data_IF_790730708446
#
_entry.id   IF_790730708446
#
_cell.length_a   1.000
_cell.length_b   1.000
_cell.length_c   1.000
_cell.angle_alpha   90.00
_cell.angle_beta   90.00
_cell.angle_gamma   90.00
#
_symmetry.space_group_name_H-M   'P 1'
#
loop_
_entity.id
_entity.type
_entity.pdbx_description
1 polymer ?
#
# COMPACT_ATOMS: atom_id res chain seq x y z
N UNK A 1 -8.48 -2.61 -25.69
CA UNK A 1 -7.21 -2.86 -25.76
C UNK A 1 -6.05 -2.86 -24.51
N UNK A 2 -5.73 -4.36 -24.56
CA UNK A 2 -5.78 -5.23 -22.93
C UNK A 2 -4.22 -4.81 -22.64
N UNK A 3 -4.00 -3.68 -21.62
CA UNK A 3 -2.44 -3.51 -21.70
C UNK A 3 -2.09 -4.55 -20.35
N UNK A 4 -1.32 -5.16 -21.45
CA UNK A 4 -0.82 -6.07 -20.82
C UNK A 4 1.22 -6.07 -20.09
N UNK A 5 1.68 -5.07 -19.61
CA UNK A 5 2.87 -5.18 -19.35
C UNK A 5 2.98 -5.76 -17.48
N UNK A 6 3.72 -6.63 -17.76
CA UNK A 6 4.34 -7.05 -16.89
C UNK A 6 3.98 -7.17 -15.36
N UNK A 7 3.60 -7.81 -15.07
CA UNK A 7 3.14 -8.68 -13.82
C UNK A 7 4.15 -9.64 -13.18
N UNK A 8 5.53 -9.91 -13.96
CA UNK A 8 6.40 -10.62 -13.69
C UNK A 8 7.58 -10.30 -12.60
N UNK A 9 7.54 -9.00 -12.34
CA UNK A 9 8.17 -8.55 -11.68
C UNK A 9 8.55 -8.64 -9.74
N UNK A 10 6.77 -8.38 -9.59
CA UNK A 10 5.91 -8.74 -7.98
C UNK A 10 6.22 -10.40 -7.94
N UNK A 11 5.92 -11.18 -8.84
CA UNK A 11 6.07 -12.23 -8.93
C UNK A 11 7.36 -13.43 -7.61
N UNK A 12 8.45 -12.47 -7.63
CA UNK A 12 9.74 -12.83 -7.12
C UNK A 12 9.95 -12.30 -5.71
N UNK A 13 9.61 -11.68 -5.65
CA UNK A 13 9.78 -10.92 -4.29
C UNK A 13 8.80 -11.38 -3.02
N UNK A 14 7.61 -10.88 -3.99
CA UNK A 14 6.32 -11.29 -2.67
C UNK A 14 5.76 -12.76 -2.44
N UNK A 15 6.49 -13.31 -3.62
CA UNK A 15 6.07 -15.07 -3.47
C UNK A 15 7.01 -16.06 -2.74
N UNK A 16 8.38 -15.09 -2.27
CA UNK A 16 8.96 -15.40 -1.48
C UNK A 16 8.65 -15.62 -0.18
N UNK A 17 8.08 -14.57 0.38
CA UNK A 17 7.59 -13.98 1.75
C UNK A 17 6.47 -14.43 2.10
N UNK A 18 5.53 -15.42 1.64
CA UNK A 18 4.13 -15.62 1.93
C UNK A 18 4.57 -17.11 2.48
N UNK A 19 5.67 -17.43 3.06
CA UNK A 19 6.26 -18.32 4.06
C UNK A 19 7.43 -17.48 5.05
N UNK A 20 6.81 -16.94 6.40
CA UNK A 20 7.53 -16.50 7.57
C UNK A 20 8.86 -15.44 7.12
N UNK A 21 9.26 -14.98 6.04
CA UNK A 21 10.21 -13.92 5.12
C UNK A 21 9.75 -12.96 5.60
N UNK A 22 10.76 -12.29 6.34
CA UNK A 22 11.30 -10.61 6.97
C UNK A 22 10.76 -9.67 5.80
N UNK A 23 10.00 -9.08 5.83
CA UNK A 23 9.86 -8.15 4.42
C UNK A 23 10.64 -6.79 5.28
N UNK A 24 11.35 -6.83 3.66
CA UNK A 24 12.77 -5.98 3.65
C UNK A 24 11.98 -4.69 2.85
N UNK A 25 11.63 -3.34 3.26
CA UNK A 25 11.17 -2.46 2.76
C UNK A 25 12.35 -1.36 2.39
N UNK A 26 13.30 -1.83 0.89
CA UNK A 26 13.75 -0.68 0.68
C UNK A 26 13.27 0.88 -0.12
N UNK A 27 13.55 1.54 0.58
CA UNK A 27 12.76 3.02 0.28
C UNK A 27 13.22 3.38 -0.67
N UNK A 28 14.18 3.35 -1.81
CA UNK A 28 14.50 3.52 -2.81
C UNK A 28 14.56 2.66 -3.88
N UNK A 29 13.14 1.70 -4.08
CA UNK A 29 12.72 0.98 -5.17
C UNK A 29 11.25 0.28 -4.54
N UNK A 30 10.71 0.97 -4.07
CA UNK A 30 9.27 0.97 -3.71
C UNK A 30 8.79 1.10 -5.40
N UNK A 31 7.56 0.17 -5.42
CA UNK A 31 7.02 0.17 -7.13
C UNK A 31 5.99 1.70 -6.57
N UNK A 32 5.61 2.21 -7.26
CA UNK A 32 4.85 3.65 -7.14
C UNK A 32 3.66 2.96 -7.48
N UNK A 33 2.48 3.51 -6.74
CA UNK A 33 1.12 3.22 -6.57
C UNK A 33 -0.02 3.59 -7.88
N UNK A 34 -0.57 3.07 -8.91
CA UNK A 34 -0.94 2.91 -9.94
C UNK A 34 -2.73 2.91 -10.05
N UNK A 35 -3.41 4.21 -10.45
CA UNK A 35 -4.69 3.95 -10.52
C UNK A 35 -5.13 2.54 -11.13
N UNK A 36 -6.02 2.17 -10.09
CA UNK A 36 -6.45 0.47 -11.09
C UNK A 36 -7.32 1.35 -11.79
N UNK A 37 -8.04 2.08 -12.12
CA UNK A 37 -9.00 2.28 -13.50
C UNK A 37 -8.28 3.51 -14.65
N UNK A 38 -7.39 3.96 -14.17
CA UNK A 38 -6.50 4.96 -15.51
C UNK A 38 -5.16 4.75 -16.04
N UNK A 39 -4.31 3.56 -14.82
CA UNK A 39 -3.11 3.34 -14.84
C UNK A 39 -1.67 4.17 -14.54
N UNK A 40 -2.53 5.95 -14.18
CA UNK A 40 -1.68 7.03 -13.72
C UNK A 40 -0.50 6.58 -12.53
N UNK A 41 0.29 7.25 -12.51
CA UNK A 41 0.98 6.71 -10.99
C UNK A 41 0.95 8.11 -10.37
N UNK A 42 -0.16 7.49 -8.90
CA UNK A 42 -0.58 8.44 -7.91
C UNK A 42 0.19 9.02 -7.28
N UNK A 43 1.77 8.55 -7.28
CA UNK A 43 3.06 9.17 -6.42
C UNK A 43 3.55 9.96 -6.60
N UNK A 44 3.64 10.38 -7.41
CA UNK A 44 3.66 11.43 -8.55
C UNK A 44 3.05 13.22 -7.75
N UNK A 45 3.60 13.61 -7.24
CA UNK A 45 2.44 15.19 -6.20
C UNK A 45 1.27 14.53 -5.58
N UNK A 46 1.91 13.43 -4.89
CA UNK A 46 1.36 13.37 -3.38
C UNK A 46 0.27 14.17 -2.52
N UNK A 47 0.93 15.57 -2.78
CA UNK A 47 0.48 16.82 -2.36
C UNK A 47 -0.79 17.43 -2.56
N UNK A 48 -1.32 16.57 -3.95
CA UNK A 48 -2.34 17.20 -4.40
C UNK A 48 -3.74 16.60 -4.17
N UNK A 49 -3.86 16.32 -3.55
CA UNK A 49 -5.29 15.37 -2.87
C UNK A 49 -5.81 14.84 -3.88
N UNK A 50 -5.24 13.87 -4.98
CA UNK A 50 -5.32 14.07 -6.21
C UNK A 50 -5.43 12.05 -6.61
N UNK A 51 -5.34 11.64 -4.78
CA UNK A 51 -5.54 9.98 -4.87
C UNK A 51 -6.37 9.39 -3.70
N UNK A 52 -7.01 8.43 -4.04
CA UNK A 52 -7.56 7.51 -2.68
C UNK A 52 -7.65 6.37 -2.74
N UNK A 53 -7.59 5.62 -1.29
CA UNK A 53 -7.20 4.68 -1.45
C UNK A 53 -8.43 4.17 -0.98
N UNK A 54 -9.44 3.27 -1.16
CA UNK A 54 -10.48 2.41 -0.77
C UNK A 54 -10.93 0.87 -0.62
N UNK A 55 -11.33 0.66 0.43
CA UNK A 55 -11.77 -0.88 0.45
C UNK A 55 -12.84 -1.37 0.79
N UNK A 56 -12.54 -2.34 0.40
CA UNK A 56 -13.87 -3.45 -0.09
C UNK A 56 -13.87 -4.17 1.13
N UNK A 57 -15.36 -4.19 2.24
CA UNK A 57 -15.08 -5.23 2.99
C UNK A 57 -16.27 -6.03 3.26
N UNK A 58 -16.05 -7.31 3.43
CA UNK A 58 -17.50 -7.99 3.76
C UNK A 58 -18.70 -7.69 4.49
N UNK A 59 -19.97 -7.92 4.37
CA UNK A 59 -21.27 -7.53 4.86
C UNK A 59 -20.82 -7.27 6.02
N UNK A 60 -20.15 -8.09 6.80
CA UNK A 60 -19.91 -8.42 8.20
C UNK A 60 -19.09 -7.22 9.22
N UNK A 61 -18.40 -6.95 8.06
CA UNK A 61 -17.09 -5.40 8.02
C UNK A 61 -15.51 -6.49 8.49
N UNK A 62 -15.75 -7.46 8.71
CA UNK A 62 -14.66 -8.27 9.45
C UNK A 62 -13.84 -8.56 8.74
N UNK A 63 -13.70 -8.96 7.53
CA UNK A 63 -12.74 -8.94 6.10
C UNK A 63 -12.54 -8.09 5.00
N UNK A 64 -11.54 -7.77 5.10
CA UNK A 64 -10.61 -6.46 3.90
C UNK A 64 -10.61 -7.46 2.53
N UNK A 65 -11.87 -7.44 1.86
CA UNK A 65 -11.60 -8.21 0.73
C UNK A 65 -10.66 -7.96 -0.30
N UNK A 66 -10.82 -6.33 -1.03
CA UNK A 66 -10.07 -6.14 -1.54
C UNK A 66 -9.36 -4.84 -1.42
N UNK A 67 -8.51 -4.13 -1.95
CA UNK A 67 -8.08 -2.72 -1.81
C UNK A 67 -8.21 -2.12 -2.96
N UNK A 68 -8.81 -0.80 -3.58
CA UNK A 68 -8.07 -0.55 -4.80
C UNK A 68 -7.80 1.23 -5.02
N UNK A 69 -6.67 1.64 -5.45
CA UNK A 69 -6.50 3.05 -5.83
C UNK A 69 -6.78 3.89 -7.17
N UNK A 70 -7.48 4.74 -6.86
CA UNK A 70 -7.95 5.52 -7.60
C UNK A 70 -7.48 7.11 -7.56
N UNK A 71 -7.85 7.95 -9.19
CA UNK A 71 -7.49 9.28 -8.95
C UNK A 71 -9.12 9.83 -8.37
N UNK A 72 -8.45 10.98 -7.68
CA UNK A 72 -9.60 11.51 -6.22
C UNK A 72 -10.60 12.25 -7.50
N UNK A 73 -12.05 12.83 -7.23
CA UNK A 73 -12.62 13.54 -7.78
C UNK A 73 -12.64 13.43 -9.36
N UNK A 74 -12.01 12.81 -10.13
CA UNK A 74 -12.62 12.13 -11.62
C UNK A 74 -13.47 10.91 -12.03
N UNK A 75 -13.51 10.72 -13.33
CA UNK A 75 -14.22 9.42 -13.37
C UNK A 75 -13.39 8.38 -13.02
N UNK A 76 -12.36 7.78 -12.48
CA UNK A 76 -11.74 6.81 -11.93
C UNK A 76 -12.60 6.31 -10.51
N UNK A 77 -12.62 7.29 -9.89
CA UNK A 77 -13.25 7.39 -8.30
C UNK A 77 -14.72 6.49 -8.45
N UNK A 78 -15.25 7.66 -8.93
CA UNK A 78 -16.79 6.85 -9.60
C UNK A 78 -17.25 5.47 -10.45
N UNK A 79 -16.22 5.48 -11.36
CA UNK A 79 -15.81 3.53 -12.18
C UNK A 79 -15.48 2.75 -11.30
N UNK A 80 -14.59 2.73 -10.31
CA UNK A 80 -14.24 1.91 -9.26
C UNK A 80 -15.46 1.70 -8.06
N UNK A 81 -15.97 3.03 -7.64
CA UNK A 81 -17.08 2.54 -6.75
C UNK A 81 -18.23 1.98 -7.52
N UNK A 82 -18.51 2.17 -8.49
CA UNK A 82 -19.48 1.68 -9.70
C UNK A 82 -19.15 -0.11 -9.56
N UNK A 83 -17.83 -0.47 -9.31
CA UNK A 83 -17.53 -2.18 -9.81
C UNK A 83 -17.11 -2.22 -8.26
N UNK A 84 -16.65 -1.76 -7.66
CA UNK A 84 -16.73 -2.61 -6.40
C UNK A 84 -17.84 -2.28 -4.93
N UNK A 85 -18.72 -1.43 -5.58
CA UNK A 85 -19.96 -1.26 -4.87
C UNK A 85 -19.69 -0.35 -3.51
N UNK A 86 -20.33 -0.14 -2.30
CA UNK A 86 -19.92 0.28 -0.96
C UNK A 86 -18.52 0.22 -0.92
N UNK A 87 -17.80 1.17 -0.74
CA UNK A 87 -16.64 1.27 0.09
C UNK A 87 -15.75 2.37 1.11
N UNK A 88 -15.58 2.11 2.25
CA UNK A 88 -15.19 2.95 3.01
C UNK A 88 -13.60 3.60 2.09
N UNK A 89 -13.54 4.74 2.00
CA UNK A 89 -12.28 5.22 1.72
C UNK A 89 -11.21 6.40 2.05
N UNK A 90 -9.97 6.72 1.97
CA UNK A 90 -9.00 7.56 2.44
C UNK A 90 -8.29 8.17 1.57
N UNK A 91 -7.93 9.15 1.55
CA UNK A 91 -7.20 10.07 1.48
C UNK A 91 -5.61 9.75 0.85
N UNK A 92 -4.82 9.90 -0.01
CA UNK A 92 -3.57 9.20 0.45
C UNK A 92 -2.38 10.19 0.41
N UNK A 93 -3.44 11.99 0.68
CA UNK A 93 -2.90 13.24 1.08
C UNK A 93 -2.64 13.10 2.11
N UNK A 94 -3.72 12.50 3.00
CA UNK A 94 -4.41 13.00 4.50
C UNK A 94 -3.08 11.70 4.81
N UNK A 95 -2.71 10.60 4.50
CA UNK A 95 -2.01 9.49 5.03
C UNK A 95 -0.83 9.76 4.81
N UNK A 96 -0.04 10.54 4.27
CA UNK A 96 0.87 10.90 3.82
C UNK A 96 1.05 12.61 5.21
N UNK A 97 0.37 12.74 6.31
CA UNK A 97 0.63 13.25 6.97
C UNK A 97 0.92 12.25 8.29
N UNK A 98 2.47 12.52 8.75
CA UNK A 98 2.76 11.80 9.56
C UNK A 98 2.13 11.19 10.67
N UNK A 99 1.02 12.12 11.46
CA UNK A 99 0.14 11.48 12.81
C UNK A 99 -0.52 10.82 12.34
N UNK A 100 -1.20 11.08 10.89
CA UNK A 100 -2.39 10.27 10.34
C UNK A 100 -1.75 8.93 9.57
N UNK A 101 -0.56 8.96 9.43
CA UNK A 101 -0.04 8.01 8.84
C UNK A 101 0.07 7.08 10.06
N UNK A 102 0.70 7.35 10.92
CA UNK A 102 0.95 6.55 12.35
C UNK A 102 -0.54 6.29 12.98
N UNK A 103 -1.37 6.86 13.45
CA UNK A 103 -2.47 6.38 13.43
C UNK A 103 -3.29 5.17 12.50
N UNK A 104 -3.01 5.10 11.40
CA UNK A 104 -3.50 4.63 10.10
C UNK A 104 -3.12 2.99 10.08
N UNK A 105 -1.73 2.95 10.55
CA UNK A 105 -1.03 1.97 11.09
C UNK A 105 -1.06 0.85 12.07
N UNK A 106 -1.71 2.05 13.18
CA UNK A 106 -1.88 1.34 14.73
C UNK A 106 -3.21 0.50 14.95
N UNK A 107 -4.18 1.08 13.62
CA UNK A 107 -5.63 0.81 13.83
C UNK A 107 -5.29 -0.19 12.39
N UNK A 108 -4.52 -0.87 11.77
CA UNK A 108 -4.71 -1.58 10.66
C UNK A 108 -3.95 -2.90 11.93
N UNK A 109 -3.20 -2.42 12.82
CA UNK A 109 -2.56 -3.71 13.65
C UNK A 109 -3.56 -4.03 15.01
N UNK A 110 -4.59 -3.01 15.42
CA UNK A 110 -5.67 -3.27 16.09
C UNK A 110 -7.01 -3.97 15.73
N UNK A 111 -7.05 -3.82 14.44
CA UNK A 111 -8.36 -4.36 13.44
C UNK A 111 -7.56 -6.34 13.21
N UNK A 112 -6.52 -6.34 12.99
CA UNK A 112 -5.55 -7.48 12.97
C UNK A 112 -5.68 -8.40 14.22
N UNK A 113 -5.59 -7.74 15.53
CA UNK A 113 -5.64 -8.00 16.78
C UNK A 113 -6.97 -8.73 17.64
N UNK A 114 -7.86 -7.96 16.64
CA UNK A 114 -9.38 -8.24 17.13
C UNK A 114 -10.03 -9.01 16.51
N UNK A 115 -9.11 -10.02 15.29
CA UNK A 115 -9.86 -10.71 14.52
C UNK A 115 -10.25 -10.74 13.05
N UNK A 116 -10.20 -9.32 13.01
CA UNK A 116 -10.48 -8.85 11.22
C UNK A 116 -9.13 -9.74 10.26
N UNK A 117 -9.40 -9.77 9.11
CA UNK A 117 -8.34 -10.28 8.53
C UNK A 117 -8.67 -9.86 6.80
N UNK A 118 -7.96 -10.07 6.23
CA UNK A 118 -6.97 -9.15 4.83
C UNK A 118 -7.15 -10.55 3.85
N UNK A 119 -7.57 -10.30 2.24
CA UNK A 119 -6.97 -11.38 1.48
C UNK A 119 -5.73 -10.84 1.36
N UNK A 120 -5.15 -12.31 0.74
CA UNK A 120 -3.54 -12.32 0.13
C UNK A 120 -3.59 -10.61 -0.81
N UNK A 121 -4.99 -10.76 -1.51
CA UNK A 121 -4.11 -9.06 -2.23
C UNK A 121 -4.56 -7.96 -1.60
N UNK A 122 -5.77 -7.95 -1.18
CA UNK A 122 -6.16 -6.93 -0.16
C UNK A 122 -4.20 -6.09 0.92
N UNK A 123 -3.93 -7.70 1.29
CA UNK A 123 -2.93 -7.29 2.33
C UNK A 123 -1.65 -6.89 1.57
N UNK A 124 -1.47 -7.51 0.49
CA UNK A 124 0.07 -6.97 -0.51
C UNK A 124 -0.02 -5.74 -0.84
N UNK A 125 -1.39 -5.24 -1.28
CA UNK A 125 -1.47 -3.25 -1.62
C UNK A 125 -1.37 -2.66 -0.25
N UNK A 126 -2.40 -3.02 1.09
CA UNK A 126 -1.80 -2.46 1.94
C UNK A 126 0.25 -2.00 2.31
N UNK A 127 0.32 -3.45 2.27
CA UNK A 127 1.85 -3.25 2.24
C UNK A 127 2.76 -2.00 1.56
N UNK A 128 2.10 -2.40 -0.13
CA UNK A 128 2.49 -1.33 -0.99
C UNK A 128 2.17 -0.05 -0.93
N UNK A 129 0.99 0.31 -0.09
CA UNK A 129 1.03 1.68 0.72
C UNK A 129 1.58 2.06 1.31
N UNK A 130 1.73 1.39 2.66
CA UNK A 130 2.42 1.48 3.57
C UNK A 130 4.05 2.14 3.02
N UNK A 131 4.43 1.11 2.66
CA UNK A 131 6.17 1.42 1.90
C UNK A 131 5.88 3.13 1.27
N UNK A 132 5.00 3.16 0.00
CA UNK A 132 4.59 4.04 -0.52
C UNK A 132 4.84 5.55 0.22
N UNK A 133 4.05 5.65 0.96
CA UNK A 133 3.54 6.73 2.31
C UNK A 133 4.74 6.99 3.47
N UNK A 134 5.44 5.90 3.64
CA UNK A 134 6.84 5.82 3.97
C UNK A 134 7.68 6.73 3.75
N UNK A 135 7.94 6.66 2.24
CA UNK A 135 8.72 7.48 1.54
C UNK A 135 8.71 8.81 1.90
N UNK A 136 7.09 9.26 2.17
CA UNK A 136 6.64 10.85 2.19
C UNK A 136 6.85 11.09 3.51
N UNK A 137 6.46 9.96 4.14
CA UNK A 137 6.11 10.85 5.82
C UNK A 137 7.72 10.74 6.42
N UNK A 138 8.22 9.30 6.08
CA UNK A 138 9.90 9.04 7.25
C UNK A 138 10.85 10.02 6.32
N UNK A 139 11.82 10.88 7.14
CA UNK A 139 12.92 10.75 6.79
C UNK A 139 13.70 10.31 6.31
N UNK A 140 15.01 10.69 5.09
CA UNK A 140 15.78 9.69 4.64
C UNK A 140 16.86 9.36 5.87
N UNK A 141 17.27 8.12 5.38
CA UNK A 141 18.13 7.71 6.18
C UNK A 141 19.30 8.48 5.64
N UNK A 142 20.14 8.59 6.75
CA UNK A 142 21.96 8.89 6.42
C UNK A 142 22.36 7.63 6.15
N UNK A 143 23.74 8.11 5.79
CA UNK A 143 24.56 7.04 5.24
C UNK A 143 25.21 6.18 6.42
N UNK A 144 25.48 6.36 7.41
CA UNK A 144 25.34 5.42 8.46
C UNK A 144 24.42 4.39 9.12
N UNK A 145 23.02 5.05 9.18
CA UNK A 145 22.13 3.97 9.30
C UNK A 145 22.15 3.06 7.59
N UNK A 146 22.04 3.75 6.82
CA UNK A 146 21.56 2.85 5.35
C UNK A 146 22.75 1.96 5.51
N UNK A 147 24.12 1.98 6.44
CA UNK A 147 25.11 0.94 6.20
C UNK A 147 24.63 -0.06 7.51
N UNK A 148 23.74 0.53 8.65
CA UNK A 148 23.48 -0.30 9.85
C UNK A 148 22.48 -1.27 9.25
N UNK A 149 21.72 -0.90 8.59
CA UNK A 149 20.57 -1.51 7.83
C UNK A 149 20.83 -2.98 6.87
N UNK A 150 21.66 -2.44 5.90
CA UNK A 150 22.39 -3.59 5.36
C UNK A 150 23.01 -4.27 5.60
N UNK A 151 23.78 -4.04 6.99
CA UNK A 151 24.24 -4.93 7.92
C UNK A 151 23.61 -5.82 8.59
N UNK A 152 22.09 -5.44 9.35
CA UNK A 152 21.20 -6.10 9.58
C UNK A 152 20.69 -7.09 8.72
N UNK A 153 20.45 -6.63 7.48
CA UNK A 153 19.83 -7.47 6.54
C UNK A 153 20.55 -8.85 6.67
N UNK A 154 22.19 -8.57 6.69
CA UNK A 154 23.11 -9.72 6.47
C UNK A 154 22.68 -10.90 7.42
N UNK A 155 22.53 -10.44 8.67
CA UNK A 155 22.74 -10.74 10.22
C UNK A 155 21.60 -11.62 9.84
N UNK A 156 20.56 -11.25 9.65
CA UNK A 156 18.78 -11.66 9.78
C UNK A 156 18.27 -12.44 8.63
N UNK A 157 19.25 -12.96 7.75
CA UNK A 157 19.24 -14.20 6.68
C UNK A 157 18.99 -15.23 7.77
N UNK A 158 18.37 -16.12 7.73
CA UNK A 158 17.91 -17.30 8.04
C UNK A 158 16.92 -17.94 7.24
#
# INVERSE_FOLDING_TARGET
MICTHNIDFFETDTKKHAKGGSFIVDFRRVEPIFCDSCGKNLMEGVSDYSALVAWKTSEDGTVVEDVYFACKGDECDRKMSSVYGPTSWEDVSDLAIPAVFIDWMLSIMTKLHDGHTYSDKAFEKIILLAANLSNVVTREMTEAEEKRFRNLQEINNY
#
